data_IF_605509647342
#
_entry.id   IF_605509647342
#
_cell.length_a   1.000
_cell.length_b   1.000
_cell.length_c   1.000
_cell.angle_alpha   90.00
_cell.angle_beta   90.00
_cell.angle_gamma   90.00
#
_symmetry.space_group_name_H-M   'P 1'
#
loop_
_entity.id
_entity.type
_entity.pdbx_description
1 polymer ?
#
# COMPACT_ATOMS: atom_id res chain seq x y z
N UNK A 1 13.61 13.11 -0.46
CA UNK A 1 12.76 12.13 -1.01
C UNK A 1 12.02 13.22 -1.17
N UNK A 2 11.25 13.56 -2.50
CA UNK A 2 10.15 14.45 -2.99
C UNK A 2 8.86 14.13 -2.05
N UNK A 3 8.87 15.26 -1.47
CA UNK A 3 7.40 15.57 -0.57
C UNK A 3 5.93 15.00 -1.34
N UNK A 4 6.33 14.79 -2.42
CA UNK A 4 4.72 14.67 -3.66
C UNK A 4 4.69 13.50 -3.29
N UNK A 5 6.01 12.34 -3.12
CA UNK A 5 5.90 11.06 -3.49
C UNK A 5 5.54 10.21 -1.41
N UNK A 6 5.97 11.24 -0.95
CA UNK A 6 5.44 10.94 0.70
C UNK A 6 4.02 11.03 0.61
N UNK A 7 3.52 11.73 0.33
CA UNK A 7 2.10 12.01 -0.07
C UNK A 7 1.25 10.92 -0.30
N UNK A 8 1.72 10.52 -1.83
CA UNK A 8 0.99 9.63 -2.18
C UNK A 8 0.89 8.00 -1.57
N UNK A 9 2.18 8.01 -0.87
CA UNK A 9 2.15 7.00 -0.62
C UNK A 9 1.03 6.56 1.26
N UNK A 10 1.25 7.65 1.82
CA UNK A 10 0.64 7.91 3.00
C UNK A 10 -1.07 7.73 2.78
N UNK A 11 -1.31 8.22 1.59
CA UNK A 11 -2.80 8.24 0.85
C UNK A 11 -2.88 7.32 0.44
N UNK A 12 -2.03 5.90 0.15
CA UNK A 12 -2.69 4.50 -0.33
C UNK A 12 -2.19 3.56 0.82
N UNK A 13 -1.72 4.19 1.80
CA UNK A 13 -1.87 3.70 3.16
C UNK A 13 -3.32 3.75 4.01
N UNK A 14 -3.97 5.33 3.77
CA UNK A 14 -5.26 5.87 4.57
C UNK A 14 -6.07 4.59 3.55
N UNK A 15 -6.33 4.47 1.91
CA UNK A 15 -6.98 3.76 1.15
C UNK A 15 -6.67 2.03 2.07
N UNK A 16 -5.97 1.66 2.21
CA UNK A 16 -5.83 0.42 2.23
C UNK A 16 -6.40 0.03 3.41
N UNK A 17 -6.35 0.88 4.60
CA UNK A 17 -6.78 0.25 5.68
C UNK A 17 -8.15 0.59 6.14
N UNK A 18 -8.68 1.88 5.26
CA UNK A 18 -10.29 2.16 5.03
C UNK A 18 -10.55 0.85 4.31
N UNK A 19 -9.64 0.01 3.01
CA UNK A 19 -10.57 -0.78 2.58
C UNK A 19 -10.74 -2.35 3.59
N UNK A 20 -9.71 -2.07 4.02
CA UNK A 20 -9.15 -3.08 4.97
C UNK A 20 -10.33 -3.25 6.49
N UNK A 21 -11.06 -2.10 7.08
CA UNK A 21 -12.17 -2.14 7.91
C UNK A 21 -13.55 -2.33 7.71
N UNK A 22 -13.48 -1.99 6.10
CA UNK A 22 -14.67 -2.07 5.55
C UNK A 22 -14.80 -3.33 5.34
N UNK A 23 -14.28 -4.32 4.82
CA UNK A 23 -13.50 -5.62 4.60
C UNK A 23 -14.05 -6.41 6.02
N UNK A 24 -13.41 -6.14 7.10
CA UNK A 24 -13.77 -6.13 8.57
C UNK A 24 -15.09 -6.44 8.74
N UNK A 25 -15.51 -4.74 8.51
CA UNK A 25 -17.04 -4.73 9.09
C UNK A 25 -17.89 -5.80 7.96
N UNK A 26 -17.75 -6.15 6.65
CA UNK A 26 -18.97 -6.70 6.53
C UNK A 26 -18.80 -8.08 6.89
N UNK A 27 -17.72 -8.93 6.78
CA UNK A 27 -17.32 -9.86 6.89
C UNK A 27 -17.60 -10.30 8.59
N UNK A 28 -17.70 -9.82 10.00
CA UNK A 28 -17.99 -9.63 11.01
C UNK A 28 -20.00 -9.60 11.09
N UNK A 29 -20.22 -8.47 10.33
CA UNK A 29 -21.69 -8.83 10.33
C UNK A 29 -22.26 -9.86 9.04
N UNK A 30 -21.96 -10.55 8.23
CA UNK A 30 -22.87 -11.07 7.17
C UNK A 30 -22.31 -12.48 7.18
N UNK A 31 -20.92 -12.88 7.26
CA UNK A 31 -20.71 -14.25 7.75
C UNK A 31 -20.40 -14.88 9.12
N UNK A 32 -20.01 -15.95 9.19
CA UNK A 32 -19.98 -17.08 10.37
C UNK A 32 -19.19 -16.69 10.89
N UNK A 33 -19.23 -17.37 12.13
CA UNK A 33 -17.43 -17.02 12.90
C UNK A 33 -16.45 -17.42 12.60
N UNK A 34 -16.57 -18.85 11.97
CA UNK A 34 -15.79 -19.22 11.31
C UNK A 34 -15.09 -19.18 9.75
N UNK A 35 -16.09 -18.33 9.60
CA UNK A 35 -15.09 -17.50 8.01
C UNK A 35 -14.90 -15.77 8.79
N UNK A 36 -15.18 -15.56 9.98
CA UNK A 36 -14.50 -14.26 10.41
C UNK A 36 -13.30 -14.43 10.96
N UNK A 37 -13.10 -15.85 11.36
CA UNK A 37 -11.33 -16.24 11.89
C UNK A 37 -11.25 -16.23 10.82
N UNK A 38 -11.66 -16.96 9.96
CA UNK A 38 -10.93 -17.30 8.88
C UNK A 38 -10.41 -16.34 7.75
N UNK A 39 -11.33 -15.54 7.77
CA UNK A 39 -10.59 -13.69 6.89
C UNK A 39 -9.56 -13.20 8.25
N UNK A 40 -9.59 -13.26 9.52
CA UNK A 40 -8.67 -12.68 10.34
C UNK A 40 -7.33 -13.63 9.68
N UNK A 41 -6.96 -14.68 9.90
CA UNK A 41 -5.91 -15.61 9.51
C UNK A 41 -5.43 -15.67 8.04
N UNK A 42 -6.34 -15.57 7.49
CA UNK A 42 -5.89 -15.32 5.66
C UNK A 42 -6.21 -14.26 4.96
N UNK A 43 -7.40 -13.60 5.10
CA UNK A 43 -7.66 -12.25 4.65
C UNK A 43 -6.60 -11.44 4.47
N UNK A 44 -5.84 -10.96 5.59
CA UNK A 44 -5.26 -10.26 6.09
C UNK A 44 -3.95 -10.55 5.70
N UNK A 45 -3.74 -11.52 5.26
CA UNK A 45 -2.32 -12.22 4.62
C UNK A 45 -2.28 -11.71 3.28
N UNK A 46 -3.58 -12.24 2.48
CA UNK A 46 -3.99 -11.57 1.29
C UNK A 46 -4.08 -10.02 0.92
N UNK A 47 -4.54 -9.61 1.82
CA UNK A 47 -4.73 -7.99 1.57
C UNK A 47 -3.20 -7.74 1.45
N UNK A 48 -2.29 -7.97 2.87
CA UNK A 48 -0.77 -7.65 2.78
C UNK A 48 -0.21 -7.87 1.55
N UNK A 49 -0.65 -8.99 0.46
CA UNK A 49 0.02 -9.53 -0.70
C UNK A 49 0.03 -8.09 -1.83
N UNK A 50 -1.36 -8.00 -2.09
CA UNK A 50 -2.29 -7.04 -2.64
C UNK A 50 -1.41 -5.84 -2.61
N UNK A 51 -1.86 -5.38 -1.37
CA UNK A 51 -1.00 -3.90 -0.34
C UNK A 51 0.56 -3.77 -0.69
N UNK A 52 1.44 -4.80 -0.91
CA UNK A 52 2.92 -5.09 -1.72
C UNK A 52 3.07 -4.96 -2.99
N UNK A 53 2.58 -5.83 -3.86
CA UNK A 53 1.67 -5.51 -5.32
C UNK A 53 1.38 -4.29 -5.84
N UNK A 54 0.68 -3.40 -5.26
CA UNK A 54 0.11 -2.50 -5.64
C UNK A 54 1.37 -1.29 -5.47
N UNK A 55 1.97 -1.08 -3.92
CA UNK A 55 3.27 -0.16 -4.07
C UNK A 55 4.29 -0.47 -4.59
N UNK A 56 4.85 -2.03 -5.63
CA UNK A 56 5.22 -2.00 -6.41
C UNK A 56 4.90 -0.87 -7.65
N UNK A 57 3.71 -1.01 -8.26
CA UNK A 57 3.61 -0.26 -9.30
C UNK A 57 3.24 1.13 -8.92
N UNK A 58 3.68 1.71 -7.69
CA UNK A 58 3.53 3.14 -7.53
C UNK A 58 4.84 3.71 -7.44
N UNK A 59 5.57 2.37 -6.86
CA UNK A 59 7.15 3.05 -7.01
C UNK A 59 8.15 2.50 -8.39
N UNK A 60 7.55 2.03 -9.25
CA UNK A 60 8.38 1.93 -10.69
C UNK A 60 8.44 3.23 -11.44
N UNK A 61 7.79 4.02 -11.46
CA UNK A 61 8.01 5.78 -11.82
C UNK A 61 8.85 6.26 -11.13
N UNK A 62 9.46 6.13 -9.63
CA UNK A 62 10.42 6.60 -9.04
C UNK A 62 11.60 6.54 -8.94
N UNK A 63 11.64 4.40 -9.62
CA UNK A 63 13.42 4.31 -10.23
C UNK A 63 13.83 4.72 -11.18
N UNK A 64 12.52 5.60 -11.99
CA UNK A 64 13.35 5.68 -13.76
C UNK A 64 13.49 7.37 -13.61
N UNK A 65 13.86 8.13 -12.51
CA UNK A 65 13.95 9.54 -12.17
C UNK A 65 15.51 9.67 -12.63
N UNK A 66 16.36 10.00 -13.42
CA UNK A 66 17.63 9.94 -13.68
C UNK A 66 18.23 10.96 -12.35
N UNK A 67 19.41 10.56 -11.79
CA UNK A 67 19.87 11.24 -10.84
C UNK A 67 20.51 12.54 -11.13
N UNK A 68 19.69 13.56 -10.29
CA UNK A 68 20.68 15.25 -10.96
C UNK A 68 21.45 14.93 -11.42
N UNK A 69 22.23 15.56 -12.62
CA UNK A 69 23.33 15.60 -12.59
C UNK A 69 23.70 16.62 -12.15
N UNK A 70 25.08 15.90 -11.55
CA UNK A 70 25.84 16.92 -10.09
C UNK A 70 26.32 18.01 -11.28
N UNK A 71 26.28 19.06 -11.82
CA UNK A 71 26.73 20.60 -12.12
C UNK A 71 28.10 19.78 -12.18
N UNK A 72 28.88 19.27 -13.42
CA UNK A 72 30.17 20.06 -13.22
C UNK A 72 31.59 20.87 -12.60
N UNK A 73 32.02 20.16 -11.37
CA UNK A 73 32.84 20.54 -10.44
C UNK A 73 33.82 21.55 -11.34
N UNK A 74 33.79 23.17 -11.59
CA UNK A 74 34.39 23.74 -11.91
C UNK A 74 35.30 23.89 -10.94
N UNK A 75 36.84 23.51 -10.82
CA UNK A 75 37.93 23.58 -9.93
C UNK A 75 38.94 24.11 -10.95
#
# INVERSE_FOLDING_TARGET
MPQHTWRKLNLAWVIFFLISGIANLVVAYTLSEAAWVNFKLFGLTAMAILFMVGHYFVLQPYLLDPEPTEPPHDA
#
